data_IF_414164202694
#
_entry.id   IF_414164202694
#
_cell.length_a   1.000
_cell.length_b   1.000
_cell.length_c   1.000
_cell.angle_alpha   90.00
_cell.angle_beta   90.00
_cell.angle_gamma   90.00
#
_symmetry.space_group_name_H-M   'P 1'
#
loop_
_entity.id
_entity.type
_entity.pdbx_description
1 polymer ?
#
# COMPACT_ATOMS: atom_id res chain seq x y z
N UNK A 1 1.57 24.40 -13.63
CA UNK A 1 1.74 22.92 -14.05
C UNK A 1 1.18 21.87 -13.73
N UNK A 2 0.48 20.77 -14.84
CA UNK A 2 -0.34 19.49 -14.40
C UNK A 2 0.73 18.73 -14.19
N UNK A 3 0.51 18.86 -11.96
CA UNK A 3 1.02 17.84 -11.77
C UNK A 3 0.79 16.38 -11.68
N UNK A 4 1.37 15.58 -12.78
CA UNK A 4 0.88 14.37 -12.80
C UNK A 4 0.76 13.26 -11.19
N UNK A 5 -0.36 13.35 -11.53
CA UNK A 5 -0.91 12.31 -10.07
C UNK A 5 -0.40 11.44 -9.85
N UNK A 6 0.50 11.39 -8.32
CA UNK A 6 1.32 9.98 -7.98
C UNK A 6 1.18 8.65 -8.59
N UNK A 7 2.01 7.88 -8.71
CA UNK A 7 1.48 7.12 -9.47
C UNK A 7 1.54 5.41 -8.89
N UNK A 8 0.83 4.39 -8.21
CA UNK A 8 1.50 3.44 -7.94
C UNK A 8 1.98 2.17 -8.74
N UNK A 9 3.23 1.93 -8.63
CA UNK A 9 3.67 1.00 -9.54
C UNK A 9 3.54 -0.13 -9.77
N UNK A 10 3.75 -0.81 -10.71
CA UNK A 10 3.40 -2.39 -11.21
C UNK A 10 4.24 -3.42 -9.52
N UNK A 11 5.35 -2.76 -9.08
CA UNK A 11 5.95 -3.18 -8.30
C UNK A 11 5.20 -3.04 -7.15
N UNK A 12 5.17 -2.06 -6.75
CA UNK A 12 4.15 -1.75 -5.35
C UNK A 12 2.81 -2.46 -5.79
N UNK A 13 1.98 -2.43 -6.78
CA UNK A 13 0.57 -3.10 -6.97
C UNK A 13 0.98 -5.31 -6.58
N UNK A 14 2.14 -5.44 -6.97
CA UNK A 14 2.41 -6.60 -6.83
C UNK A 14 2.77 -7.28 -5.25
N UNK A 15 3.46 -6.43 -4.56
CA UNK A 15 3.89 -6.57 -3.03
C UNK A 15 2.99 -5.86 -2.40
N UNK A 16 1.87 -5.31 -2.66
CA UNK A 16 0.03 -5.68 -2.08
C UNK A 16 -0.74 -6.47 -2.07
N UNK A 17 -0.85 -6.95 -3.26
CA UNK A 17 -1.31 -8.36 -3.44
C UNK A 17 -0.37 -9.51 -2.24
N UNK A 18 0.93 -9.30 -2.87
CA UNK A 18 1.38 -10.57 -2.03
C UNK A 18 1.88 -10.38 -0.41
N UNK A 19 1.71 -9.13 -0.03
CA UNK A 19 1.26 -8.81 1.23
C UNK A 19 0.04 -9.27 2.04
N UNK A 20 -1.40 -9.09 1.36
CA UNK A 20 -2.65 -9.52 1.27
C UNK A 20 -2.05 -11.22 0.82
N UNK A 21 -1.76 -11.21 0.15
CA UNK A 21 -1.63 -12.91 0.59
C UNK A 21 -0.92 -13.32 2.06
N UNK A 22 0.38 -13.04 1.96
CA UNK A 22 0.92 -13.51 3.15
C UNK A 22 -0.03 -13.20 4.21
N UNK A 23 -0.97 -11.61 4.66
CA UNK A 23 -1.31 -11.72 5.71
C UNK A 23 -2.70 -13.06 5.74
N UNK A 24 -3.20 -13.26 4.66
CA UNK A 24 -4.12 -14.77 4.60
C UNK A 24 -3.82 -15.71 5.03
N UNK A 25 -2.19 -16.14 4.83
CA UNK A 25 -2.04 -17.12 5.07
C UNK A 25 -0.92 -17.30 6.66
N UNK A 26 -1.61 -16.13 7.46
CA UNK A 26 -1.11 -15.67 8.84
C UNK A 26 0.67 -15.10 9.20
N UNK A 27 1.24 -15.67 7.42
CA UNK A 27 2.83 -15.06 7.75
C UNK A 27 3.16 -13.55 7.52
N UNK A 28 2.85 -13.06 9.17
CA UNK A 28 2.94 -12.02 9.54
C UNK A 28 4.10 -11.02 8.95
N UNK A 29 6.07 -11.70 9.66
CA UNK A 29 6.62 -11.56 9.18
C UNK A 29 6.85 -11.28 7.59
N UNK A 30 6.17 -11.71 6.32
CA UNK A 30 6.13 -11.73 5.01
C UNK A 30 5.76 -10.29 4.96
N UNK A 31 4.56 -10.13 5.11
CA UNK A 31 3.46 -9.04 5.30
C UNK A 31 4.17 -7.53 5.51
N UNK A 32 5.02 -7.68 6.74
CA UNK A 32 5.51 -6.90 7.45
C UNK A 32 7.15 -6.49 5.81
N UNK A 33 7.88 -7.38 5.66
CA UNK A 33 8.45 -7.71 4.79
C UNK A 33 8.33 -6.96 3.65
N UNK A 34 6.99 -7.48 2.82
CA UNK A 34 6.50 -6.61 2.15
C UNK A 34 5.99 -4.85 1.92
N UNK A 35 5.29 -4.32 3.06
CA UNK A 35 5.32 -3.57 3.41
C UNK A 35 6.35 -2.20 3.45
N UNK A 36 7.18 -3.15 3.82
CA UNK A 36 8.43 -1.99 4.22
C UNK A 36 9.35 -1.86 2.25
N UNK A 37 9.13 -3.19 1.13
CA UNK A 37 9.65 -3.01 -0.05
C UNK A 37 8.54 -1.87 -0.80
N UNK A 38 7.74 -1.39 -0.48
CA UNK A 38 6.97 -0.74 -1.56
C UNK A 38 8.00 0.68 -1.19
N UNK A 39 7.98 1.53 -2.59
CA UNK A 39 8.73 2.61 -2.50
C UNK A 39 7.53 4.03 -1.98
N UNK A 40 8.52 5.11 -1.70
CA UNK A 40 7.81 6.44 -0.94
C UNK A 40 7.22 6.80 -1.83
N UNK A 41 7.70 6.89 -3.38
CA UNK A 41 6.40 7.30 -4.32
C UNK A 41 5.68 6.91 -4.17
N UNK A 42 5.20 5.31 -4.25
CA UNK A 42 3.56 4.95 -4.66
C UNK A 42 3.40 4.64 -2.89
N UNK A 43 3.70 4.76 -1.42
CA UNK A 43 3.05 5.25 -0.77
C UNK A 43 2.68 6.21 -0.83
N UNK A 44 2.77 7.28 -1.27
CA UNK A 44 2.11 8.40 -1.48
C UNK A 44 1.23 8.87 -2.32
N UNK A 45 1.27 8.06 -3.53
CA UNK A 45 0.61 7.79 -4.46
C UNK A 45 -1.01 7.27 -3.31
N UNK A 46 -0.89 6.02 -2.94
CA UNK A 46 -2.01 5.42 -1.90
C UNK A 46 -2.41 6.43 -1.06
N UNK A 47 -1.99 7.29 -0.31
CA UNK A 47 -2.06 8.22 0.65
C UNK A 47 -3.49 9.34 0.14
N UNK A 48 -2.74 9.49 -1.17
CA UNK A 48 -3.73 10.67 -2.06
C UNK A 48 -4.88 10.27 -2.41
N UNK A 49 -4.60 8.90 -2.51
CA UNK A 49 -5.82 8.07 -3.09
C UNK A 49 -7.17 7.72 -2.14
N UNK A 50 -6.35 7.43 -1.38
CA UNK A 50 -7.13 7.15 -0.18
C UNK A 50 -8.36 8.54 0.08
N UNK A 51 -7.24 9.48 0.63
CA UNK A 51 -8.02 10.94 0.75
C UNK A 51 -8.91 11.57 0.11
N UNK A 52 -8.43 11.15 -1.37
CA UNK A 52 -10.15 11.43 -2.61
C UNK A 52 -11.34 10.54 -2.12
N UNK A 53 -11.21 9.42 -1.07
CA UNK A 53 -12.32 8.87 -1.07
C UNK A 53 -12.76 9.21 0.46
N UNK A 54 -12.05 9.78 1.23
CA UNK A 54 -12.34 10.21 2.86
C UNK A 54 -11.73 9.13 3.54
N UNK A 55 -10.72 8.58 3.17
CA UNK A 55 -9.85 7.42 3.31
C UNK A 55 -8.80 7.81 3.97
N UNK A 56 -7.62 6.96 5.41
CA UNK A 56 -7.17 7.30 5.66
C UNK A 56 -5.71 6.17 5.42
N UNK A 57 -4.53 6.22 5.49
CA UNK A 57 -3.59 5.06 5.31
C UNK A 57 -3.88 4.14 6.08
N UNK A 58 -3.13 4.96 7.75
CA UNK A 58 -3.41 4.08 9.16
C UNK A 58 -4.88 3.31 9.25
N UNK A 59 -5.82 3.43 8.92
CA UNK A 59 -7.27 3.19 9.19
C UNK A 59 -7.02 1.77 8.13
N UNK A 60 -6.57 1.90 7.12
CA UNK A 60 -6.83 1.04 6.01
C UNK A 60 -5.86 -0.22 6.39
N UNK A 61 -4.55 0.11 7.18
CA UNK A 61 -3.67 -0.84 7.59
C UNK A 61 -3.85 -1.48 8.65
N UNK A 62 -4.85 -0.86 9.54
CA UNK A 62 -5.40 -1.56 10.81
C UNK A 62 -6.41 -2.64 10.63
N UNK A 63 -7.21 -2.38 9.47
CA UNK A 63 -8.08 -3.08 8.76
C UNK A 63 -7.95 -4.76 8.43
N UNK A 64 -6.89 -4.21 7.98
CA UNK A 64 -5.65 -6.10 7.49
C UNK A 64 -5.02 -7.05 8.54
N UNK A 65 -4.75 -6.14 9.82
CA UNK A 65 -4.66 -6.76 11.22
C UNK A 65 -6.04 -7.85 12.07
#
# INVERSE_FOLDING_TARGET
MPTTPPRISLMAAAEIRDILTALQLGQRPAAIAGLMAIDAESWAAVEQRLAALDGDLPAALRSLV
#
